data_IF_299055672640
#
_entry.id   IF_299055672640
#
_cell.length_a   1.000
_cell.length_b   1.000
_cell.length_c   1.000
_cell.angle_alpha   90.00
_cell.angle_beta   90.00
_cell.angle_gamma   90.00
#
_symmetry.space_group_name_H-M   'P 1'
#
loop_
_entity.id
_entity.type
_entity.pdbx_description
1 polymer ?
#
# COMPACT_ATOMS: atom_id res chain seq x y z
N UNK A 1 14.95 -12.15 24.50
CA UNK A 1 16.14 -12.74 23.88
C UNK A 1 16.33 -13.89 23.38
N UNK A 2 15.18 -14.90 23.83
CA UNK A 2 15.35 -16.50 23.09
C UNK A 2 14.62 -16.03 21.70
N UNK A 3 13.23 -15.34 21.56
CA UNK A 3 12.46 -15.12 20.72
C UNK A 3 13.56 -13.98 19.56
N UNK A 4 14.09 -13.53 20.19
CA UNK A 4 14.79 -12.63 18.76
C UNK A 4 16.33 -13.16 17.77
N UNK A 5 15.96 -14.34 18.48
CA UNK A 5 17.40 -15.56 17.92
C UNK A 5 16.55 -16.23 17.09
N UNK A 6 15.22 -16.51 17.56
CA UNK A 6 14.57 -17.24 16.71
C UNK A 6 13.83 -16.56 15.30
N UNK A 7 13.73 -15.37 15.43
CA UNK A 7 13.63 -14.44 14.51
C UNK A 7 14.41 -14.29 13.55
N UNK A 8 15.65 -14.25 14.13
CA UNK A 8 17.21 -13.78 13.45
C UNK A 8 17.27 -14.81 12.44
N UNK A 9 16.93 -16.33 12.85
CA UNK A 9 17.28 -17.69 12.40
C UNK A 9 16.07 -17.89 11.47
N UNK A 10 15.02 -17.51 11.37
CA UNK A 10 14.21 -17.42 10.27
C UNK A 10 14.47 -16.65 8.85
N UNK A 11 14.93 -15.35 9.70
CA UNK A 11 15.29 -14.72 8.47
C UNK A 11 16.15 -14.70 7.55
N UNK A 12 17.15 -15.62 8.40
CA UNK A 12 18.40 -15.76 7.62
C UNK A 12 18.18 -16.91 6.85
N UNK A 13 17.42 -18.03 7.47
CA UNK A 13 16.97 -19.19 7.03
C UNK A 13 15.89 -18.92 5.69
N UNK A 14 15.00 -17.75 5.40
CA UNK A 14 14.41 -17.21 4.36
C UNK A 14 15.30 -16.73 2.92
N UNK A 15 16.15 -15.41 3.64
CA UNK A 15 17.27 -15.47 2.80
C UNK A 15 17.90 -16.14 1.71
N UNK A 16 18.61 -16.88 2.77
CA UNK A 16 19.08 -18.59 1.96
C UNK A 16 18.65 -19.03 1.28
N UNK A 17 17.55 -19.52 1.51
CA UNK A 17 16.18 -19.75 0.22
C UNK A 17 15.87 -19.19 -0.79
N UNK A 18 15.58 -17.62 -0.72
CA UNK A 18 15.99 -17.01 -1.87
C UNK A 18 16.91 -16.69 -2.56
N UNK A 19 18.15 -17.17 -1.94
CA UNK A 19 19.60 -16.60 -2.74
C UNK A 19 19.82 -18.18 -3.51
N UNK A 20 19.52 -19.51 -2.79
CA UNK A 20 19.50 -20.59 -3.60
C UNK A 20 18.24 -20.60 -4.91
N UNK A 21 17.01 -20.07 -4.51
CA UNK A 21 15.66 -20.10 -5.61
C UNK A 21 16.53 -19.32 -6.94
N UNK A 22 16.78 -17.92 -6.37
CA UNK A 22 17.63 -17.01 -7.51
C UNK A 22 18.54 -17.50 -8.47
N UNK A 23 19.48 -18.31 -7.69
CA UNK A 23 20.70 -19.00 -8.62
C UNK A 23 19.71 -20.26 -9.48
N UNK A 24 19.22 -20.79 -8.78
CA UNK A 24 18.32 -22.08 -9.53
C UNK A 24 17.65 -21.66 -10.81
N UNK A 25 17.20 -20.43 -10.78
CA UNK A 25 16.36 -19.69 -12.06
C UNK A 25 17.22 -18.95 -12.64
N UNK A 26 18.71 -18.49 -12.31
CA UNK A 26 19.79 -18.57 -13.39
C UNK A 26 20.59 -19.08 -14.04
N UNK A 27 20.73 -20.38 -13.18
CA UNK A 27 20.98 -21.69 -13.87
C UNK A 27 20.18 -22.12 -14.52
N UNK A 28 19.10 -22.48 -14.55
CA UNK A 28 18.47 -22.69 -15.63
C UNK A 28 18.04 -21.72 -16.77
N UNK A 29 17.85 -20.54 -16.89
CA UNK A 29 18.06 -19.52 -17.98
C UNK A 29 19.11 -19.63 -18.37
N UNK A 30 19.98 -20.23 -18.00
CA UNK A 30 21.96 -19.95 -18.62
C UNK A 30 21.63 -21.30 -19.34
N UNK A 31 20.82 -22.47 -18.83
CA UNK A 31 20.81 -23.49 -19.62
C UNK A 31 19.65 -23.61 -20.86
N UNK A 32 18.94 -22.48 -20.98
CA UNK A 32 17.44 -22.39 -21.74
C UNK A 32 18.61 -21.38 -22.79
N UNK A 33 20.02 -20.94 -23.43
CA UNK A 33 20.48 -20.23 -23.85
C UNK A 33 19.42 -18.55 -23.56
N UNK A 34 18.93 -18.41 -22.62
CA UNK A 34 18.23 -16.71 -22.51
C UNK A 34 19.14 -16.25 -21.90
N UNK A 35 19.73 -15.88 -22.53
CA UNK A 35 20.80 -14.41 -22.53
C UNK A 35 20.07 -13.58 -21.61
N UNK A 36 20.57 -13.80 -20.33
CA UNK A 36 20.00 -12.42 -19.12
C UNK A 36 20.86 -10.86 -20.45
N UNK A 37 19.59 -10.70 -21.15
CA UNK A 37 20.05 -9.08 -21.21
C UNK A 37 20.69 -8.23 -20.11
N UNK A 38 21.60 -7.43 -20.29
CA UNK A 38 22.71 -6.85 -19.28
C UNK A 38 20.98 -5.94 -19.33
N UNK A 39 20.32 -6.00 -17.97
CA UNK A 39 19.62 -5.22 -17.67
C UNK A 39 20.12 -3.65 -17.70
N UNK A 40 19.58 -3.10 -18.69
CA UNK A 40 20.26 -1.51 -18.67
C UNK A 40 19.18 -0.99 -17.08
N UNK A 41 20.46 -0.56 -16.67
CA UNK A 41 20.29 0.53 -15.17
C UNK A 41 19.04 0.91 -15.43
N UNK A 42 17.87 0.93 -14.74
CA UNK A 42 16.84 1.54 -15.29
C UNK A 42 16.79 2.84 -13.65
N UNK A 43 16.43 3.70 -15.50
CA UNK A 43 16.11 5.23 -15.34
C UNK A 43 15.43 5.74 -13.91
N UNK A 44 16.36 5.98 -13.31
CA UNK A 44 15.83 6.92 -11.88
C UNK A 44 14.78 7.07 -12.02
N UNK A 45 13.94 6.67 -10.75
CA UNK A 45 12.48 7.03 -11.12
C UNK A 45 12.14 8.66 -9.69
N UNK A 46 11.51 9.43 -10.24
CA UNK A 46 11.19 10.94 -9.51
C UNK A 46 10.16 11.02 -9.91
N UNK A 47 9.63 11.91 -8.59
CA UNK A 47 8.11 12.69 -8.99
C UNK A 47 8.59 14.80 -8.35
N UNK A 48 8.17 14.86 -9.37
CA UNK A 48 8.05 16.50 -8.71
C UNK A 48 7.32 17.03 -7.68
N UNK A 49 7.78 17.97 -6.67
CA UNK A 49 6.78 17.99 -5.85
C UNK A 49 5.69 18.24 -5.69
N UNK A 50 4.63 18.07 -5.37
CA UNK A 50 3.31 18.25 -5.46
C UNK A 50 2.65 19.52 -5.16
N UNK A 51 2.13 20.31 -6.45
CA UNK A 51 1.82 21.36 -6.40
C UNK A 51 0.43 21.23 -7.10
N UNK A 52 -0.56 22.01 -6.57
CA UNK A 52 -2.02 21.70 -7.57
C UNK A 52 -2.05 22.00 -9.43
N UNK A 53 -0.92 22.82 -9.67
CA UNK A 53 -0.77 22.96 -10.77
C UNK A 53 0.43 21.72 -11.39
N UNK A 54 1.18 21.07 -10.72
CA UNK A 54 1.88 20.08 -11.02
C UNK A 54 0.94 18.17 -11.28
N UNK A 55 -0.13 18.54 -10.61
CA UNK A 55 -0.91 17.32 -10.22
C UNK A 55 -1.52 16.42 -11.13
N UNK A 56 -1.75 17.24 -12.22
CA UNK A 56 -1.82 16.31 -13.96
C UNK A 56 -0.59 15.85 -14.24
N UNK A 57 0.22 16.46 -14.38
CA UNK A 57 1.60 16.02 -14.60
C UNK A 57 2.32 14.80 -13.47
N UNK A 58 2.00 15.06 -12.90
CA UNK A 58 2.13 13.67 -11.65
C UNK A 58 1.40 12.39 -11.61
N UNK A 59 0.46 13.09 -12.26
CA UNK A 59 -1.09 11.49 -12.30
C UNK A 59 -0.61 10.79 -13.55
N UNK A 60 0.33 11.76 -14.53
CA UNK A 60 0.21 11.00 -15.88
C UNK A 60 1.80 10.76 -16.06
N UNK A 61 2.96 10.97 -15.26
CA UNK A 61 4.09 10.28 -15.35
C UNK A 61 4.47 9.13 -14.52
N UNK A 62 3.23 8.97 -13.22
CA UNK A 62 3.10 8.25 -12.52
C UNK A 62 2.70 6.78 -13.42
N UNK A 63 1.57 7.03 -13.80
CA UNK A 63 0.84 6.23 -14.63
C UNK A 63 1.19 5.47 -15.43
N UNK A 64 2.16 6.47 -16.62
CA UNK A 64 2.96 5.82 -17.84
C UNK A 64 3.98 5.17 -16.96
N UNK A 65 5.13 5.33 -16.02
CA UNK A 65 5.95 4.63 -15.67
C UNK A 65 5.33 3.29 -14.65
N UNK A 66 4.13 3.14 -14.50
CA UNK A 66 3.70 1.97 -13.73
C UNK A 66 3.58 0.76 -14.88
N UNK A 67 3.22 1.41 -16.22
CA UNK A 67 2.86 0.50 -16.83
C UNK A 67 4.40 -0.24 -17.93
N UNK A 68 5.12 0.36 -17.26
CA UNK A 68 6.68 0.06 -18.44
C UNK A 68 7.00 -1.63 -17.78
N UNK A 69 7.33 -1.97 -16.53
CA UNK A 69 7.61 -3.39 -16.39
C UNK A 69 7.71 -3.59 -14.66
N UNK A 70 7.90 -4.59 -14.30
CA UNK A 70 7.55 -4.87 -12.44
C UNK A 70 9.14 -4.45 -12.30
N UNK A 71 10.20 -4.38 -12.42
CA UNK A 71 11.18 -3.70 -11.72
C UNK A 71 11.16 -2.52 -11.94
N UNK A 72 10.78 -1.53 -12.71
CA UNK A 72 10.12 0.12 -12.70
C UNK A 72 9.26 0.05 -11.84
N UNK A 73 7.76 -0.37 -11.63
CA UNK A 73 7.17 -0.25 -10.26
C UNK A 73 7.70 -0.46 -8.83
N UNK A 74 8.23 -1.44 -8.43
CA UNK A 74 9.46 -1.51 -7.55
C UNK A 74 9.97 -0.44 -7.53
N UNK A 75 10.53 -0.03 -8.26
CA UNK A 75 11.54 1.42 -8.65
C UNK A 75 10.66 2.27 -8.01
N UNK A 76 9.72 2.73 -8.28
CA UNK A 76 8.08 3.50 -8.00
C UNK A 76 7.56 3.40 -6.55
N UNK A 77 8.05 2.27 -6.19
CA UNK A 77 7.24 1.44 -4.24
C UNK A 77 8.48 2.53 -3.84
N UNK A 78 9.51 2.18 -4.10
CA UNK A 78 10.87 2.21 -3.22
C UNK A 78 11.21 4.01 -2.79
N UNK A 79 10.82 4.55 -4.44
CA UNK A 79 10.78 5.95 -3.87
C UNK A 79 9.75 6.75 -3.49
N UNK A 80 8.55 5.87 -3.74
CA UNK A 80 7.00 7.09 -3.22
C UNK A 80 7.42 6.60 -1.01
N UNK A 81 8.17 5.78 -1.13
CA UNK A 81 8.25 5.12 0.57
C UNK A 81 8.76 5.82 1.06
N UNK A 82 10.40 5.81 0.26
CA UNK A 82 11.74 6.56 0.64
C UNK A 82 11.54 8.24 0.64
N UNK A 83 10.27 8.88 0.05
CA UNK A 83 10.41 10.03 0.03
C UNK A 83 8.92 10.55 0.85
N UNK A 84 8.68 9.77 1.65
CA UNK A 84 7.06 9.94 1.97
C UNK A 84 6.42 10.60 1.24
N UNK A 85 6.11 10.40 0.15
CA UNK A 85 5.24 10.73 -1.24
C UNK A 85 3.91 11.30 -1.04
N UNK A 86 3.20 10.15 -0.62
CA UNK A 86 2.08 10.11 -0.07
C UNK A 86 1.49 10.86 0.97
N UNK A 87 2.49 11.37 2.12
CA UNK A 87 2.36 12.36 3.19
C UNK A 87 2.39 13.34 2.82
N UNK A 88 3.29 14.05 1.67
CA UNK A 88 3.30 15.12 1.33
C UNK A 88 1.78 15.67 0.49
N UNK A 89 1.16 14.66 -0.24
CA UNK A 89 0.15 15.21 -0.89
C UNK A 89 -0.75 15.05 0.00
N UNK A 90 -1.12 15.01 1.82
CA UNK A 90 -2.12 14.90 2.57
C UNK A 90 -2.34 16.84 2.86
N UNK A 91 -1.40 17.25 2.79
CA UNK A 91 -1.94 18.80 3.32
C UNK A 91 -2.28 19.68 1.49
N UNK A 92 -1.34 19.29 0.42
CA UNK A 92 -2.17 19.64 -0.60
C UNK A 92 -3.93 19.07 -1.13
N UNK A 93 -4.22 18.10 -0.43
CA UNK A 93 -5.46 17.65 -0.46
C UNK A 93 -6.10 18.04 0.50
N UNK A 94 -6.01 18.67 1.22
CA UNK A 94 -6.75 19.60 2.22
C UNK A 94 -6.94 20.97 1.53
N UNK A 95 -5.56 21.29 0.99
CA UNK A 95 -5.99 22.90 0.49
C UNK A 95 -6.61 23.06 -0.83
N UNK A 96 -6.64 21.68 -1.96
CA UNK A 96 -7.43 21.89 -3.05
C UNK A 96 -8.72 21.81 -2.56
N UNK A 97 -9.15 20.86 -1.60
CA UNK A 97 -10.65 20.23 -1.01
C UNK A 97 -11.09 21.37 -0.36
N UNK A 98 -10.32 22.52 0.03
CA UNK A 98 -11.12 23.94 0.84
C UNK A 98 -11.10 24.75 -0.61
N UNK A 99 -10.67 24.69 -1.48
CA UNK A 99 -10.74 25.58 -2.52
C UNK A 99 -11.88 25.10 -3.38
N UNK A 100 -12.58 23.80 -4.20
CA UNK A 100 -13.03 22.99 -4.37
C UNK A 100 -12.58 22.87 -5.87
N UNK A 101 -11.24 22.91 -5.97
CA UNK A 101 -10.75 22.83 -7.25
C UNK A 101 -10.73 21.22 -7.59
N UNK A 102 -11.90 21.04 -8.06
CA UNK A 102 -12.21 19.65 -8.89
C UNK A 102 -11.37 18.88 -9.70
N UNK A 103 -10.35 19.84 -10.65
CA UNK A 103 -9.39 19.72 -11.33
C UNK A 103 -7.89 18.74 -10.62
N UNK A 104 -7.84 19.09 -9.78
CA UNK A 104 -6.72 18.25 -8.59
C UNK A 104 -7.14 17.86 -7.84
N UNK A 105 -8.40 17.73 -7.70
CA UNK A 105 -9.27 16.81 -6.64
C UNK A 105 -9.46 15.17 -7.46
N UNK A 106 -9.36 15.64 -9.02
CA UNK A 106 -9.73 14.17 -9.98
C UNK A 106 -8.27 13.68 -10.25
N UNK A 107 -7.16 14.60 -9.93
CA UNK A 107 -5.57 14.18 -10.69
C UNK A 107 -5.27 13.25 -8.95
N UNK A 108 -5.81 13.64 -8.00
CA UNK A 108 -5.19 13.24 -6.85
C UNK A 108 -6.23 11.82 -6.95
N UNK A 109 -7.30 11.78 -7.01
CA UNK A 109 -7.85 10.10 -7.30
C UNK A 109 -7.14 9.36 -8.25
N UNK A 110 -6.85 10.00 -9.37
CA UNK A 110 -5.61 8.89 -10.30
C UNK A 110 -4.73 8.94 -9.77
N UNK A 111 -4.24 9.52 -9.25
CA UNK A 111 -2.74 9.48 -8.58
C UNK A 111 -3.07 8.22 -7.66
N UNK A 112 -4.01 8.19 -6.70
CA UNK A 112 -4.81 7.24 -5.94
C UNK A 112 -4.71 5.97 -6.46
N UNK A 113 -5.54 5.97 -7.46
CA UNK A 113 -5.84 4.56 -8.24
C UNK A 113 -4.60 4.27 -8.99
N UNK A 114 -3.49 4.48 -9.40
CA UNK A 114 -2.37 4.47 -10.23
C UNK A 114 -1.33 3.36 -9.16
N UNK A 115 -1.56 4.29 -7.66
CA UNK A 115 -0.74 3.45 -6.54
C UNK A 115 -1.05 2.26 -6.51
N UNK A 116 -2.56 1.99 -6.19
CA UNK A 116 -2.93 0.80 -5.96
C UNK A 116 -3.12 -0.15 -6.67
N UNK A 117 -3.47 0.28 -7.93
CA UNK A 117 -3.26 -0.42 -9.32
C UNK A 117 -1.59 -1.21 -9.63
N UNK A 118 -0.86 -0.63 -9.06
CA UNK A 118 0.71 -1.29 -8.54
C UNK A 118 0.81 -2.39 -8.01
N UNK A 119 -0.54 -2.79 -7.56
CA UNK A 119 -0.38 -3.97 -6.89
C UNK A 119 0.47 -4.23 -5.31
N UNK A 120 1.22 -3.70 -4.99
CA UNK A 120 2.36 -3.55 -4.03
C UNK A 120 1.70 -3.73 -2.42
N UNK A 121 2.27 -4.42 -1.45
CA UNK A 121 1.85 -5.07 -0.43
C UNK A 121 2.40 -3.57 0.58
N UNK A 122 3.54 -3.09 0.08
CA UNK A 122 4.16 -2.13 1.01
C UNK A 122 3.15 -0.81 0.96
N UNK A 123 2.79 -0.61 -0.28
CA UNK A 123 1.95 0.88 -0.44
C UNK A 123 1.35 1.17 0.32
N UNK A 124 0.18 -0.38 0.25
CA UNK A 124 -1.36 -0.64 1.07
C UNK A 124 -0.69 -0.53 2.51
N UNK A 125 0.47 -1.32 3.34
CA UNK A 125 0.49 -1.35 4.56
C UNK A 125 0.95 0.40 5.01
N UNK A 126 1.46 0.37 4.21
CA UNK A 126 2.04 2.38 4.34
C UNK A 126 0.87 3.61 4.80
N UNK A 127 -0.25 3.17 4.09
CA UNK A 127 -1.31 3.95 3.84
C UNK A 127 -2.37 3.14 5.03
N UNK A 128 -2.32 1.93 5.76
CA UNK A 128 -2.96 1.41 6.84
C UNK A 128 -2.32 1.88 8.21
N UNK A 129 -1.09 2.03 8.20
CA UNK A 129 -0.51 1.98 9.56
C UNK A 129 -0.66 3.82 9.65
N UNK A 130 -0.80 4.57 9.06
CA UNK A 130 -1.00 6.15 9.66
C UNK A 130 -2.83 6.40 9.02
N UNK A 131 -2.98 6.69 10.33
CA UNK A 131 -4.30 6.88 10.77
C UNK A 131 -4.82 8.39 9.71
N UNK A 132 -4.13 9.68 9.67
CA UNK A 132 -4.34 10.61 8.82
C UNK A 132 -3.93 10.47 7.69
N UNK A 133 -3.16 9.85 7.11
CA UNK A 133 -2.80 9.32 6.25
C UNK A 133 -3.89 8.73 4.94
N UNK A 134 -4.40 7.76 5.85
CA UNK A 134 -5.74 6.55 5.29
C UNK A 134 -6.31 7.48 5.01
N UNK A 135 -7.16 8.30 6.18
CA UNK A 135 -8.28 9.01 5.88
C UNK A 135 -8.33 10.13 4.45
N UNK A 136 -7.02 10.75 4.97
CA UNK A 136 -6.93 11.89 3.32
C UNK A 136 -6.98 10.78 2.30
N UNK A 137 -5.77 9.38 2.46
CA UNK A 137 -6.27 8.61 1.00
C UNK A 137 -8.00 8.34 0.25
N UNK A 138 -7.98 8.48 1.32
CA UNK A 138 -9.80 7.65 1.61
C UNK A 138 -10.75 9.12 1.22
N UNK A 139 -10.46 10.36 1.43
CA UNK A 139 -10.83 11.62 1.00
C UNK A 139 -10.48 11.94 -0.57
N UNK A 140 -8.97 11.50 -1.18
CA UNK A 140 -8.97 11.90 -2.50
C UNK A 140 -9.73 10.80 -2.95
N UNK A 141 -9.93 9.16 -2.86
CA UNK A 141 -10.58 8.01 -3.41
C UNK A 141 -12.40 8.85 -3.67
N UNK A 142 -12.77 9.82 -2.49
CA UNK A 142 -14.13 10.58 -2.80
C UNK A 142 -14.72 10.71 -3.81
N UNK A 143 -13.84 11.56 -4.98
CA UNK A 143 -13.33 12.45 -5.91
C UNK A 143 -13.30 11.59 -7.74
N UNK A 144 -13.80 10.69 -7.49
CA UNK A 144 -14.03 9.85 -8.60
C UNK A 144 -14.31 10.78 -10.09
N UNK A 145 -13.79 10.64 -11.17
CA UNK A 145 -14.36 11.23 -12.01
C UNK A 145 -15.81 10.61 -12.43
N UNK A 146 -16.95 11.59 -13.52
CA UNK A 146 -17.95 11.15 -13.59
C UNK A 146 -18.74 10.44 -12.56
N UNK A 147 -18.95 10.17 -11.67
CA UNK A 147 -19.65 9.43 -10.66
C UNK A 147 -20.01 10.63 -8.98
N UNK A 148 -21.05 10.68 -8.70
CA UNK A 148 -21.24 11.66 -7.27
C UNK A 148 -19.85 11.21 -6.24
N UNK A 149 -19.92 12.50 -5.44
CA UNK A 149 -18.80 12.19 -4.61
C UNK A 149 -19.06 10.85 -3.43
N UNK A 150 -18.19 10.24 -3.37
CA UNK A 150 -18.66 9.31 -1.93
C UNK A 150 -18.49 9.92 -0.61
N UNK A 151 -18.42 9.42 0.62
CA UNK A 151 -18.80 9.82 1.86
C UNK A 151 -17.63 8.85 2.89
N UNK A 152 -16.86 8.36 2.05
CA UNK A 152 -15.51 7.37 3.44
C UNK A 152 -14.94 8.00 4.55
N UNK A 153 -14.83 9.23 4.43
CA UNK A 153 -14.32 9.85 5.71
C UNK A 153 -15.45 10.37 6.53
N UNK A 154 -16.95 10.53 5.98
CA UNK A 154 -17.55 10.54 6.99
C UNK A 154 -18.50 9.73 7.78
N UNK A 155 -17.66 8.23 7.31
CA UNK A 155 -17.90 6.85 7.70
C UNK A 155 -16.87 6.68 8.35
N UNK A 156 -15.63 7.06 8.62
CA UNK A 156 -14.62 6.11 8.86
C UNK A 156 -13.81 7.44 10.39
N UNK A 157 -14.74 8.52 10.30
CA UNK A 157 -14.60 9.22 11.70
C UNK A 157 -15.37 9.08 12.57
N UNK A 158 -16.52 8.44 12.16
CA UNK A 158 -17.49 7.70 12.77
C UNK A 158 -16.56 6.79 14.10
N UNK A 159 -16.06 6.98 15.20
CA UNK A 159 -15.29 5.95 16.14
C UNK A 159 -16.55 5.20 16.67
N UNK A 160 -17.82 5.25 16.80
CA UNK A 160 -18.53 4.94 17.47
C UNK A 160 -18.72 3.23 16.63
N UNK A 161 -18.14 2.77 15.53
CA UNK A 161 -18.14 2.18 14.73
C UNK A 161 -17.03 0.58 15.05
N UNK A 162 -15.55 1.29 15.66
CA UNK A 162 -14.72 1.03 16.02
C UNK A 162 -14.98 0.14 17.76
N UNK A 163 -15.55 -0.88 18.23
CA UNK A 163 -15.67 -1.15 19.91
C UNK A 163 -14.75 -1.77 19.97
N UNK A 164 -13.46 -1.69 20.91
CA UNK A 164 -12.81 -2.79 21.31
C UNK A 164 -13.69 -3.33 22.44
N UNK A 165 -14.18 -4.57 22.30
CA UNK A 165 -14.48 -5.21 23.70
C UNK A 165 -14.06 -6.10 24.23
N UNK A 166 -12.67 -6.76 23.91
CA UNK A 166 -11.40 -6.93 24.54
C UNK A 166 -10.56 -6.03 24.63
N UNK A 167 -9.79 -5.87 26.41
CA UNK A 167 -8.86 -4.92 26.17
C UNK A 167 -7.39 -5.87 26.17
N UNK A 168 -7.03 -5.42 25.11
CA UNK A 168 -5.31 -5.76 24.62
C UNK A 168 -4.35 -5.43 25.48
N UNK A 169 -3.31 -6.11 26.25
CA UNK A 169 -1.62 -5.32 26.83
C UNK A 169 -1.36 -5.10 25.69
N UNK A 170 -1.16 -5.72 24.58
CA UNK A 170 -0.16 -5.03 23.49
C UNK A 170 -0.74 -4.20 22.22
N UNK A 171 0.15 -3.12 22.52
CA UNK A 171 -0.26 -1.82 21.56
C UNK A 171 -0.47 -2.34 20.11
N UNK A 172 0.62 -3.21 19.99
CA UNK A 172 0.91 -3.61 18.55
C UNK A 172 -0.42 -4.10 17.99
N UNK A 173 -1.00 -5.33 18.30
CA UNK A 173 -2.28 -6.08 18.29
C UNK A 173 -3.53 -5.03 17.97
N UNK A 174 -3.58 -4.15 18.96
CA UNK A 174 -4.07 -3.07 19.00
C UNK A 174 -4.44 -2.34 17.59
N UNK A 175 -3.25 -1.61 17.09
CA UNK A 175 -2.93 -1.40 15.90
C UNK A 175 -3.04 -2.57 14.86
N UNK A 176 -2.79 -3.78 14.91
CA UNK A 176 -3.09 -4.28 13.64
C UNK A 176 -4.57 -4.75 13.66
N UNK A 177 -5.26 -5.28 14.72
CA UNK A 177 -6.87 -4.85 14.81
C UNK A 177 -7.54 -3.79 14.12
N UNK A 178 -7.09 -2.47 14.35
CA UNK A 178 -7.19 -0.89 13.93
C UNK A 178 -6.93 -1.26 11.88
N UNK A 179 -5.84 -1.54 11.46
CA UNK A 179 -5.19 -1.64 10.74
C UNK A 179 -6.11 -2.76 9.36
N UNK A 180 -6.35 -3.73 10.39
CA UNK A 180 -7.33 -4.87 9.84
C UNK A 180 -8.70 -4.68 9.52
N UNK A 181 -9.03 -4.03 9.86
CA UNK A 181 -10.48 -2.81 9.62
C UNK A 181 -10.49 -1.82 8.82
N UNK A 182 -9.46 -1.18 8.57
CA UNK A 182 -9.16 -0.35 7.31
C UNK A 182 -8.54 -0.68 6.14
N UNK A 183 -8.21 -1.88 6.12
CA UNK A 183 -7.80 -3.31 5.36
C UNK A 183 -9.40 -3.53 4.83
N UNK A 184 -10.17 -4.14 5.38
CA UNK A 184 -11.53 -4.67 5.01
C UNK A 184 -12.13 -3.62 4.37
N UNK A 185 -12.26 -2.15 4.61
CA UNK A 185 -12.89 -1.19 4.34
C UNK A 185 -12.59 -0.44 3.15
N UNK A 186 -10.74 -0.57 3.10
CA UNK A 186 -10.51 -0.39 1.81
C UNK A 186 -10.38 -1.10 0.61
N UNK A 187 -10.41 -2.38 0.98
CA UNK A 187 -10.68 -3.74 0.06
C UNK A 187 -12.17 -3.81 -0.59
N UNK A 188 -13.86 -3.88 0.13
CA UNK A 188 -14.69 -4.01 -0.14
C UNK A 188 -15.53 -2.72 0.07
N UNK A 189 -14.76 -1.22 0.24
CA UNK A 189 -15.83 -0.66 -0.58
C UNK A 189 -15.25 0.85 -1.07
N UNK A 190 -14.04 1.13 -0.82
CA UNK A 190 -12.86 2.05 -1.46
C UNK A 190 -11.97 1.92 -2.62
N UNK A 191 -11.92 0.58 -3.16
CA UNK A 191 -11.29 0.16 -4.37
C UNK A 191 -12.21 -0.73 -5.11
N UNK A 192 -13.48 -1.10 -4.96
CA UNK A 192 -14.02 -2.08 -5.81
C UNK A 192 -14.28 -1.42 -7.07
N UNK A 193 -14.76 -0.32 -7.46
CA UNK A 193 -14.34 0.26 -8.73
C UNK A 193 -13.53 0.17 -9.84
N UNK A 194 -12.60 -0.53 -9.46
CA UNK A 194 -11.51 -0.49 -9.96
C UNK A 194 -10.52 -1.33 -9.83
N UNK A 195 -11.15 -1.98 -8.99
CA UNK A 195 -9.77 -3.71 -8.29
C UNK A 195 -10.21 -4.72 -9.31
N UNK A 196 -8.95 -5.21 -9.60
CA UNK A 196 -8.76 -6.57 -10.19
C UNK A 196 -8.64 -8.19 -9.52
N UNK A 197 -8.49 -8.98 -10.51
CA UNK A 197 -8.20 -9.83 -9.51
C UNK A 197 -6.63 -9.95 -8.64
N UNK A 198 -6.20 -9.74 -9.51
CA UNK A 198 -4.85 -9.72 -8.54
C UNK A 198 -4.80 -8.84 -7.78
N UNK A 199 -5.05 -7.40 -7.77
CA UNK A 199 -5.20 -6.59 -6.32
C UNK A 199 -6.17 -7.52 -5.43
N UNK A 200 -7.13 -7.63 -5.89
CA UNK A 200 -8.13 -8.79 -4.70
C UNK A 200 -7.19 -9.81 -3.87
N UNK A 201 -6.07 -10.82 -4.84
CA UNK A 201 -5.73 -11.39 -4.31
C UNK A 201 -4.88 -11.09 -3.27
N UNK A 202 -3.64 -10.04 -3.72
CA UNK A 202 -3.00 -9.34 -2.54
C UNK A 202 -3.80 -8.79 -1.25
N UNK A 203 -4.84 -8.12 -1.60
CA UNK A 203 -5.33 -7.42 -0.13
C UNK A 203 -5.99 -8.75 0.32
N UNK A 204 -6.94 -10.00 0.14
CA UNK A 204 -6.50 -11.08 0.50
C UNK A 204 -6.04 -11.74 1.29
N UNK A 205 -4.81 -11.85 1.02
CA UNK A 205 -3.42 -12.13 1.25
C UNK A 205 -3.04 -11.36 2.87
N UNK A 206 -2.65 -10.37 2.42
CA UNK A 206 -2.56 -9.25 3.20
C UNK A 206 -3.85 -9.18 4.73
N UNK A 207 -4.68 -9.55 4.41
CA UNK A 207 -5.76 -9.54 5.22
C UNK A 207 -5.81 -11.03 5.86
N UNK A 208 -5.62 -12.28 5.29
CA UNK A 208 -5.14 -13.31 6.15
C UNK A 208 -4.11 -13.24 6.79
N UNK A 209 -2.80 -12.79 6.64
CA UNK A 209 -1.77 -12.30 7.07
C UNK A 209 -1.79 -11.45 8.91
N UNK A 210 -2.65 -10.64 8.46
CA UNK A 210 -3.03 -9.76 9.92
C UNK A 210 -4.05 -10.66 10.91
N UNK A 211 -5.08 -10.94 10.00
CA UNK A 211 -5.97 -12.35 10.94
C UNK A 211 -5.00 -13.17 11.12
N UNK A 212 -4.20 -13.95 11.18
CA UNK A 212 -3.09 -14.66 11.79
C UNK A 212 -2.46 -14.27 12.68
N UNK A 213 -1.99 -13.31 12.54
CA UNK A 213 -1.24 -12.85 13.52
C UNK A 213 -1.49 -12.02 15.36
N UNK A 214 -3.57 -12.01 14.81
CA UNK A 214 -4.43 -11.50 15.66
C UNK A 214 -5.11 -12.87 16.86
N UNK A 215 -4.98 -13.83 15.60
CA UNK A 215 -5.53 -15.05 15.91
C UNK A 215 -4.36 -15.65 16.85
N UNK A 216 -3.15 -15.66 16.65
CA UNK A 216 -2.08 -15.98 17.07
C UNK A 216 -1.46 -15.26 18.51
N UNK A 217 -2.01 -14.40 18.45
CA UNK A 217 -1.59 -13.61 19.87
C UNK A 217 -3.05 -14.00 20.88
N UNK A 218 -4.03 -14.14 20.18
CA UNK A 218 -5.31 -14.61 21.44
C UNK A 218 -5.06 -16.27 21.64
N UNK A 219 -4.62 -16.95 21.07
CA UNK A 219 -4.29 -18.34 21.69
C UNK A 219 -2.73 -18.58 22.44
N UNK A 220 -2.08 -17.48 22.60
CA UNK A 220 -0.79 -17.41 23.37
C UNK A 220 -0.94 -16.48 24.29
N UNK A 221 -1.66 -15.55 24.24
CA UNK A 221 -1.92 -14.67 25.87
C UNK A 221 -2.87 -15.19 26.67
N UNK A 222 -2.05 -15.62 27.72
CA UNK A 222 -2.58 -15.81 29.11
C UNK A 222 -3.61 -15.36 29.70
N UNK A 223 -4.65 -14.13 28.87
CA UNK A 223 -5.58 -13.38 29.15
C UNK A 223 -6.97 -12.93 28.64
N UNK A 224 -7.28 -14.01 27.33
CA UNK A 224 -7.97 -14.49 27.17
C UNK A 224 -8.88 -15.32 27.21
#
# INVERSE_FOLDING_TARGET
AASDVYKRQELEGCHEIWGFVTEVQQHFAISQGLDFEKQEPLPPFDLPAPTPSALPSIRDKLHESSLHSSAMRENIVEWLLREEYVRKLVPLFEQVEALQDMSSLHALYGIMQTLFTINDNLITEYVLQDHDVYLAVAGMLEYRPDAPKEAHRAYLRDESRFHQIIEFDDPSIVSKIKETFRLIYLKDVMLVSFMDEAMLAMLNSLLFFYQNDIVHYCIHSDRV
#
